data_IF_298796874089
#
_entry.id   IF_298796874089
#
_cell.length_a   1.000
_cell.length_b   1.000
_cell.length_c   1.000
_cell.angle_alpha   90.00
_cell.angle_beta   90.00
_cell.angle_gamma   90.00
#
_symmetry.space_group_name_H-M   'P 1'
#
loop_
_entity.id
_entity.type
_entity.pdbx_description
1 polymer ?
#
# COMPACT_ATOMS: atom_id res chain seq x y z
N UNK A 1 -1.14 -16.22 1.08
CA UNK A 1 -0.76 -15.07 1.78
C UNK A 1 0.56 -14.07 0.92
N UNK A 2 0.70 -12.41 1.38
CA UNK A 2 1.22 -11.69 0.17
C UNK A 2 1.99 -11.03 1.72
N UNK A 3 3.45 -10.42 1.30
CA UNK A 3 4.35 -9.80 1.62
C UNK A 3 4.57 -7.96 1.24
N UNK A 4 3.68 -7.08 2.14
CA UNK A 4 4.08 -5.93 1.17
C UNK A 4 4.51 -5.33 1.80
N UNK A 5 5.80 -4.08 1.23
CA UNK A 5 6.67 -3.38 2.09
C UNK A 5 6.79 -1.72 0.73
N UNK A 6 6.83 -0.50 1.12
CA UNK A 6 7.54 0.31 0.89
C UNK A 6 8.17 0.83 1.14
N UNK A 7 8.87 1.93 0.20
CA UNK A 7 9.87 2.94 0.63
C UNK A 7 9.59 4.17 -0.16
N UNK A 8 9.94 5.22 0.41
CA UNK A 8 10.62 6.67 -0.42
C UNK A 8 11.83 6.82 -0.30
N UNK A 9 12.72 7.94 -1.28
CA UNK A 9 13.79 8.53 -1.39
C UNK A 9 13.54 9.75 -1.81
N UNK A 10 14.42 10.65 -0.74
CA UNK A 10 14.40 11.99 -0.76
C UNK A 10 13.48 12.70 0.13
N UNK A 11 13.74 13.89 0.07
CA UNK A 11 12.81 14.93 0.99
C UNK A 11 12.14 16.20 -0.38
N UNK A 12 10.96 16.52 0.26
CA UNK A 12 10.38 17.63 -0.56
C UNK A 12 10.30 17.22 -2.03
N UNK A 13 10.07 17.59 -2.86
CA UNK A 13 9.73 18.01 -4.18
C UNK A 13 10.43 16.72 -5.14
N UNK A 14 11.04 16.10 -4.40
CA UNK A 14 11.71 14.90 -5.29
C UNK A 14 11.68 13.74 -4.81
N UNK A 15 10.84 13.55 -3.57
CA UNK A 15 10.64 12.10 -2.55
C UNK A 15 10.29 11.37 -3.68
N UNK A 16 10.76 9.98 -4.39
CA UNK A 16 10.28 9.12 -5.07
C UNK A 16 9.92 7.85 -4.10
N UNK A 17 8.89 7.58 -4.07
CA UNK A 17 8.34 6.37 -3.61
C UNK A 17 8.18 5.05 -4.53
N UNK A 18 8.24 3.96 -3.89
CA UNK A 18 8.62 2.77 -5.11
C UNK A 18 7.72 2.05 -3.70
N UNK A 19 6.81 0.98 -4.29
CA UNK A 19 6.22 0.11 -3.45
C UNK A 19 6.67 -1.49 -3.72
N UNK A 20 6.75 -2.63 -3.28
CA UNK A 20 7.10 -4.02 -3.29
C UNK A 20 6.13 -5.10 -2.89
N UNK A 21 5.52 -5.82 -3.56
CA UNK A 21 4.51 -6.96 -3.48
C UNK A 21 5.35 -8.21 -3.75
N UNK A 22 5.15 -9.27 -2.58
CA UNK A 22 6.48 -10.52 -2.63
C UNK A 22 5.06 -11.64 -2.32
N UNK A 23 5.01 -12.59 -2.99
CA UNK A 23 4.13 -13.46 -3.04
C UNK A 23 4.87 -14.90 -2.99
N UNK A 24 5.93 -14.70 -2.90
CA UNK A 24 6.98 -16.32 -2.95
C UNK A 24 8.10 -16.02 -3.80
N UNK A 25 9.23 -16.70 -3.70
CA UNK A 25 10.57 -16.67 -4.07
C UNK A 25 10.60 -16.71 -5.35
N UNK A 26 9.77 -17.75 -5.90
CA UNK A 26 9.53 -18.07 -7.71
C UNK A 26 8.40 -17.75 -7.97
N UNK A 27 7.59 -16.66 -7.30
CA UNK A 27 6.46 -16.33 -8.12
C UNK A 27 6.70 -15.14 -9.35
N UNK A 28 5.94 -15.40 -10.23
CA UNK A 28 6.02 -14.36 -11.30
C UNK A 28 5.34 -13.16 -10.64
N UNK A 29 4.47 -13.12 -10.07
CA UNK A 29 3.78 -11.83 -10.01
C UNK A 29 4.29 -11.21 -8.61
N UNK A 30 5.77 -11.64 -8.51
CA UNK A 30 6.66 -10.98 -7.22
C UNK A 30 6.65 -9.04 -8.57
N UNK A 31 6.52 -7.74 -7.88
CA UNK A 31 6.57 -6.84 -8.50
C UNK A 31 7.61 -5.79 -7.28
N UNK A 32 7.96 -4.63 -7.89
CA UNK A 32 8.87 -3.25 -7.38
C UNK A 32 8.02 -2.61 -8.49
N UNK A 33 6.99 -1.41 -7.86
CA UNK A 33 6.51 -0.23 -8.65
C UNK A 33 6.47 0.89 -8.25
N UNK A 34 7.04 2.46 -9.17
CA UNK A 34 7.30 3.36 -8.43
C UNK A 34 5.40 4.19 -8.47
N UNK A 35 5.38 4.48 -7.21
CA UNK A 35 4.17 4.91 -6.41
C UNK A 35 3.92 6.12 -7.72
N UNK A 36 2.72 6.54 -8.25
CA UNK A 36 2.35 7.30 -8.58
C UNK A 36 1.43 8.53 -8.18
N UNK A 37 1.48 9.10 -8.34
CA UNK A 37 0.75 10.34 -7.52
C UNK A 37 1.36 11.66 -6.87
N UNK A 38 0.97 12.61 -6.55
CA UNK A 38 1.43 13.82 -5.97
C UNK A 38 2.36 13.79 -5.30
N UNK A 39 3.32 15.01 -5.67
CA UNK A 39 4.75 15.52 -4.53
C UNK A 39 4.55 15.92 -3.46
N UNK A 40 5.05 15.78 -2.03
CA UNK A 40 6.39 14.84 -2.01
C UNK A 40 5.64 13.29 -1.59
N UNK A 41 6.18 12.45 -2.54
CA UNK A 41 5.86 10.98 -2.16
C UNK A 41 6.56 10.89 -0.71
N UNK A 42 6.01 9.38 -0.49
CA UNK A 42 5.88 9.18 0.97
C UNK A 42 5.42 7.37 1.17
N UNK A 43 6.43 7.20 2.24
CA UNK A 43 6.73 5.31 2.25
C UNK A 43 5.27 5.12 3.11
N UNK A 44 4.38 5.67 3.19
CA UNK A 44 2.96 5.53 3.94
C UNK A 44 2.25 5.31 2.69
N UNK A 45 2.30 6.08 1.88
CA UNK A 45 1.61 6.22 0.25
C UNK A 45 1.85 4.86 -0.29
N UNK A 46 3.19 4.44 -0.59
CA UNK A 46 3.87 3.36 -0.80
C UNK A 46 3.82 1.73 -0.33
N UNK A 47 3.12 1.95 0.52
CA UNK A 47 3.26 0.55 1.66
C UNK A 47 1.15 0.37 1.34
N UNK A 48 0.57 1.39 1.21
CA UNK A 48 -0.81 1.44 0.63
C UNK A 48 -1.13 1.19 -0.91
N UNK A 49 0.01 1.64 -1.39
CA UNK A 49 -0.02 1.20 -3.10
C UNK A 49 0.34 -0.30 -2.70
N UNK A 50 1.16 -0.92 -2.27
CA UNK A 50 1.41 -2.48 -2.38
C UNK A 50 0.04 -2.77 -2.47
N UNK A 51 -0.53 -2.38 -0.98
CA UNK A 51 -1.12 -3.26 -0.99
C UNK A 51 -3.00 -3.11 -1.98
N UNK A 52 -2.94 -1.86 -2.68
CA UNK A 52 -3.74 -1.79 -3.64
C UNK A 52 -3.64 -2.86 -4.71
N UNK A 53 -2.11 -3.09 -4.81
CA UNK A 53 -1.61 -3.54 -6.30
C UNK A 53 -1.94 -5.05 -5.98
N UNK A 54 -1.90 -5.68 -4.58
CA UNK A 54 -1.78 -7.19 -4.04
C UNK A 54 -3.13 -7.21 -3.88
N UNK A 55 -3.97 -6.65 -3.67
CA UNK A 55 -5.68 -6.64 -3.65
C UNK A 55 -6.46 -7.14 -5.27
N UNK A 56 -5.90 -6.38 -5.78
CA UNK A 56 -5.95 -5.90 -7.34
C UNK A 56 -5.63 -7.48 -8.13
N UNK A 57 -4.35 -8.28 -7.89
CA UNK A 57 -3.81 -8.94 -8.51
C UNK A 57 -4.47 -10.11 -7.78
N UNK A 58 -5.25 -10.12 -6.69
CA UNK A 58 -5.23 -12.11 -5.83
C UNK A 58 -6.73 -11.97 -7.02
N UNK A 59 -6.72 -13.51 -6.03
CA UNK A 59 -7.86 -13.59 -6.97
C UNK A 59 -9.15 -13.49 -5.80
N UNK A 60 -10.34 -12.88 -6.75
CA UNK A 60 -11.81 -12.48 -5.29
C UNK A 60 -11.88 -13.46 -4.98
N UNK A 61 -12.08 -14.84 -5.60
CA UNK A 61 -12.83 -15.73 -4.70
C UNK A 61 -11.76 -16.57 -3.80
N UNK A 62 -10.94 -15.99 -3.36
CA UNK A 62 -10.31 -16.48 -1.81
C UNK A 62 -9.73 -15.45 -1.10
N UNK A 63 -9.39 -15.99 0.11
CA UNK A 63 -9.08 -15.04 1.23
C UNK A 63 -7.36 -14.95 1.34
N UNK A 64 -7.59 -13.20 1.21
CA UNK A 64 -5.97 -12.86 0.45
C UNK A 64 -5.44 -12.23 2.43
N UNK A 65 -4.32 -13.16 2.95
CA UNK A 65 -4.09 -12.55 3.89
C UNK A 65 -2.74 -11.82 3.34
N UNK A 66 -2.20 -10.15 3.68
CA UNK A 66 -1.38 -9.42 3.56
C UNK A 66 -0.66 -9.14 4.70
N UNK A 67 0.83 -9.23 4.62
CA UNK A 67 1.31 -9.38 5.70
C UNK A 67 2.39 -8.00 5.43
N UNK A 68 2.19 -6.71 6.75
CA UNK A 68 3.03 -5.33 6.28
C UNK A 68 3.79 -5.20 7.88
N UNK A 69 4.34 -4.59 8.15
CA UNK A 69 4.92 -3.93 9.06
C UNK A 69 4.81 -2.77 9.60
N UNK A 70 3.56 -2.29 8.37
CA UNK A 70 3.07 -0.49 8.32
C UNK A 70 1.77 -0.63 9.62
N UNK A 71 1.64 0.12 10.69
CA UNK A 71 1.20 0.10 11.55
C UNK A 71 0.52 1.21 10.77
N UNK A 72 0.65 2.46 10.09
CA UNK A 72 -0.06 3.39 9.67
C UNK A 72 -1.02 2.21 8.46
N UNK A 73 -0.71 1.23 8.16
CA UNK A 73 -1.65 0.50 6.95
C UNK A 73 -2.66 0.09 7.35
N UNK A 74 -2.38 -0.79 8.48
CA UNK A 74 -3.10 -1.79 9.14
C UNK A 74 -4.33 -0.93 10.18
N UNK A 75 -4.18 0.05 10.63
CA UNK A 75 -5.06 1.20 11.36
C UNK A 75 -6.22 1.89 10.45
N UNK A 76 -5.53 2.36 9.09
CA UNK A 76 -5.99 2.61 8.30
C UNK A 76 -7.30 1.81 7.61
N UNK A 77 -6.72 0.33 7.42
CA UNK A 77 -7.49 -0.59 6.19
C UNK A 77 -8.46 -1.10 7.26
N UNK A 78 -8.05 -1.02 8.62
CA UNK A 78 -8.98 -2.09 9.21
C UNK A 78 -9.55 -1.89 11.06
N UNK A 79 -9.20 -0.24 10.70
CA UNK A 79 -10.15 0.67 12.10
C UNK A 79 -10.79 1.88 11.34
N UNK A 80 -9.91 2.36 10.62
CA UNK A 80 -10.23 3.98 10.61
C UNK A 80 -11.24 4.16 8.88
N UNK A 81 -10.87 3.08 7.92
CA UNK A 81 -11.76 3.21 6.87
C UNK A 81 -13.29 3.25 6.81
N UNK A 82 -13.66 2.25 7.53
CA UNK A 82 -15.21 1.90 7.62
C UNK A 82 -15.87 3.70 8.47
N UNK A 83 -14.76 3.88 9.57
CA UNK A 83 -15.36 5.21 10.14
C UNK A 83 -15.47 6.59 9.17
N UNK A 84 -14.05 6.65 8.42
CA UNK A 84 -14.13 7.90 7.82
C UNK A 84 -15.17 7.85 6.54
N UNK A 85 -15.44 6.30 5.58
CA UNK A 85 -16.43 6.34 4.29
C UNK A 85 -17.95 6.49 4.92
N UNK A 86 -17.99 6.67 6.22
CA UNK A 86 -19.38 7.06 7.08
C UNK A 86 -19.86 8.70 7.21
N UNK A 87 -18.32 9.11 7.64
CA UNK A 87 -18.01 10.48 7.54
C UNK A 87 -17.67 11.08 6.18
N UNK A 88 -18.11 10.88 5.20
CA UNK A 88 -17.47 11.32 3.81
C UNK A 88 -16.17 11.66 3.47
N UNK A 89 -15.46 11.02 4.26
CA UNK A 89 -13.71 11.20 3.92
C UNK A 89 -13.27 12.34 4.24
N UNK A 90 -14.12 12.71 5.40
CA UNK A 90 -13.64 14.46 5.68
C UNK A 90 -12.61 14.84 6.16
N UNK A 91 -11.62 13.94 6.30
CA UNK A 91 -10.86 14.16 6.76
C UNK A 91 -9.48 15.08 5.63
N UNK A 92 -8.32 16.10 7.09
CA UNK A 92 -7.30 16.45 6.47
C UNK A 92 -7.04 15.67 5.06
N UNK A 93 -6.55 16.23 3.80
CA UNK A 93 -5.39 15.14 3.13
C UNK A 93 -3.66 15.58 3.43
#
# INVERSE_FOLDING_TARGET
HVYVQGSCKGLGAGAQAVAGVFWGETSAANCALTVPGPEPSTSNRAVLYAVLIAVREANPHFSLMVFTKSEYVIRHVCYWAGKNSQLGWSGPN
#
